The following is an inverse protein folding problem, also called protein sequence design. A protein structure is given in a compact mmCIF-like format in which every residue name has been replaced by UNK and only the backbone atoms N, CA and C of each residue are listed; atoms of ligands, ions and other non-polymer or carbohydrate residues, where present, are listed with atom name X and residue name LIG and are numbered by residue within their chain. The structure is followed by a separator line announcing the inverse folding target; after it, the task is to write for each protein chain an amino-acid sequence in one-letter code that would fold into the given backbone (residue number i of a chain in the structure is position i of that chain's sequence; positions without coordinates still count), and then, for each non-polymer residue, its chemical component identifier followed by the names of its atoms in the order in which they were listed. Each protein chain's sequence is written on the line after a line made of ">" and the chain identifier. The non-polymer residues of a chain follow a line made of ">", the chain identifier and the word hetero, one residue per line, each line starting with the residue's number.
data_IF_960286370777
#
_entry.id   IF_960286370777
#
_cell.length_a   1.000
_cell.length_b   1.000
_cell.length_c   1.000
_cell.angle_alpha   90.00
_cell.angle_beta   90.00
_cell.angle_gamma   90.00
#
_symmetry.space_group_name_H-M   'P 1'
#
loop_
_entity.id
_entity.type
_entity.pdbx_description
1 polymer ?
#
# COMPACT_ATOMS: atom_id res chain seq x y z
N UNK A 1 6.01 2.87 21.35
CA UNK A 1 5.57 3.20 20.43
C UNK A 1 4.83 2.03 19.51
N UNK A 2 4.01 2.73 18.50
CA UNK A 2 3.59 1.25 17.68
C UNK A 2 2.17 1.09 18.02
N UNK A 3 0.95 1.86 18.34
CA UNK A 3 0.19 1.48 17.34
C UNK A 3 -0.36 1.94 16.52
N UNK A 4 -0.42 0.83 15.39
CA UNK A 4 -0.50 1.31 14.34
C UNK A 4 -2.20 1.29 14.05
N UNK A 5 -2.65 2.28 13.61
CA UNK A 5 -4.34 1.83 13.50
C UNK A 5 -4.67 1.23 12.37
N UNK A 6 -4.54 -0.22 12.13
CA UNK A 6 -5.18 -1.02 11.23
C UNK A 6 -6.68 -0.47 11.53
N UNK A 7 -7.35 -0.76 10.53
CA UNK A 7 -8.77 -1.31 10.04
C UNK A 7 -8.71 -2.21 10.62
N UNK A 8 -9.71 -2.76 11.21
CA UNK A 8 -10.70 -3.86 12.00
C UNK A 8 -10.88 -5.01 11.45
N UNK A 9 -11.40 -4.68 9.94
CA UNK A 9 -11.05 -5.76 8.81
C UNK A 9 -10.20 -5.05 7.65
N UNK A 10 -9.75 -6.00 7.46
CA UNK A 10 -8.71 -6.20 6.05
C UNK A 10 -9.25 -6.75 4.98
N UNK A 11 -8.71 -7.32 3.67
CA UNK A 11 -8.87 -7.91 2.91
C UNK A 11 -7.56 -8.46 3.31
N UNK A 12 -7.37 -9.84 2.47
CA UNK A 12 -6.15 -10.55 2.49
C UNK A 12 -5.84 -10.03 1.12
N UNK A 13 -4.83 -10.48 0.84
CA UNK A 13 -3.55 -10.44 -0.12
C UNK A 13 -4.06 -11.41 -1.11
N UNK A 14 -4.64 -10.94 -2.58
CA UNK A 14 -4.56 -11.98 -3.31
C UNK A 14 -3.44 -12.92 -3.85
N UNK A 15 -3.68 -13.98 -3.83
CA UNK A 15 -2.41 -14.86 -3.96
C UNK A 15 -1.27 -14.86 -5.63
N UNK A 16 -2.33 -13.67 -6.31
CA UNK A 16 -1.31 -13.78 -7.43
C UNK A 16 -0.63 -11.90 -7.44
N UNK A 17 -0.92 -11.26 -6.18
CA UNK A 17 -0.45 -10.15 -5.86
C UNK A 17 0.86 -10.17 -5.53
N UNK A 18 1.90 -9.22 -5.55
CA UNK A 18 2.70 -9.37 -5.60
C UNK A 18 2.95 -8.64 -4.26
N UNK A 19 3.82 -9.56 -3.10
CA UNK A 19 3.68 -9.07 -1.71
C UNK A 19 4.29 -7.20 -1.54
N UNK A 20 5.15 -6.77 -2.24
CA UNK A 20 5.56 -5.46 -2.01
C UNK A 20 4.36 -4.52 -2.53
N UNK A 21 3.83 -5.15 -3.70
CA UNK A 21 2.66 -3.99 -4.05
C UNK A 21 1.52 -3.97 -3.06
N UNK A 22 1.44 -5.33 -2.42
CA UNK A 22 0.28 -5.16 -1.22
C UNK A 22 0.39 -4.39 -0.32
N UNK A 23 1.59 -4.92 0.15
CA UNK A 23 2.43 -3.71 1.53
C UNK A 23 2.70 -2.43 1.30
N UNK A 24 3.16 -2.11 0.12
CA UNK A 24 3.65 -0.99 -0.03
C UNK A 24 2.96 0.06 -0.53
N UNK A 25 1.60 -0.60 -1.07
CA UNK A 25 0.65 0.41 -1.95
C UNK A 25 -0.28 0.05 -1.49
N UNK A 26 -0.88 -1.34 -1.15
CA UNK A 26 -2.46 -1.45 -1.27
C UNK A 26 -2.73 -1.10 0.89
N UNK A 27 -2.25 -1.50 1.44
CA UNK A 27 -1.69 -1.71 2.81
C UNK A 27 -2.28 0.07 3.29
N UNK A 28 -1.13 1.02 2.68
CA UNK A 28 -1.26 2.35 3.27
C UNK A 28 -2.30 2.64 2.62
N UNK A 29 -3.00 2.87 1.75
CA UNK A 29 -4.26 3.60 1.54
C UNK A 29 -5.67 3.20 2.39
N UNK A 30 -5.26 1.81 3.11
CA UNK A 30 -5.85 1.83 4.07
C UNK A 30 -5.91 1.49 5.38
N UNK A 31 -5.25 2.90 5.83
CA UNK A 31 -4.70 3.69 7.27
C UNK A 31 -6.28 4.00 7.83
N UNK A 32 -6.39 3.60 8.79
CA UNK A 32 -7.95 4.03 9.93
C UNK A 32 -8.25 5.99 9.77
N UNK A 33 -6.82 6.39 10.12
CA UNK A 33 -6.69 7.93 10.10
C UNK A 33 -6.95 8.05 8.33
N UNK A 34 -7.81 9.21 7.80
CA UNK A 34 -7.38 9.92 6.67
C UNK A 34 -6.18 10.41 5.86
N UNK A 35 -5.59 10.81 6.95
CA UNK A 35 -4.32 12.09 6.62
C UNK A 35 -3.25 10.87 6.81
N UNK A 36 -3.47 10.00 7.20
CA UNK A 36 -2.16 8.98 6.90
C UNK A 36 -2.31 8.04 5.85
N UNK A 37 -3.24 7.85 4.99
CA UNK A 37 -3.01 7.61 3.39
C UNK A 37 -2.20 8.42 2.41
N UNK A 38 -1.66 7.96 1.40
CA UNK A 38 -0.62 8.32 0.88
C UNK A 38 -1.80 9.52 -0.48
N UNK A 39 -1.41 10.57 -0.88
CA UNK A 39 -2.07 11.39 -2.21
C UNK A 39 -1.85 10.48 -3.09
N UNK A 40 -2.57 11.12 -4.00
CA UNK A 40 -2.38 10.17 -6.02
C UNK A 40 -1.18 10.70 -6.19
N UNK A 41 -0.34 12.05 -6.26
CA UNK A 41 0.96 12.16 -6.62
C UNK A 41 1.48 11.15 -6.01
N UNK A 42 1.89 11.39 -4.87
CA UNK A 42 3.01 10.08 -4.04
C UNK A 42 2.54 8.69 -4.70
N UNK A 43 1.06 8.42 -4.43
CA UNK A 43 0.45 6.82 -5.11
C UNK A 43 0.99 6.90 -6.71
N UNK A 44 1.00 7.69 -7.59
CA UNK A 44 1.13 7.62 -8.77
C UNK A 44 2.43 7.80 -9.20
N UNK A 45 3.63 8.21 -8.08
CA UNK A 45 5.08 8.38 -8.29
C UNK A 45 5.60 6.65 -8.00
N UNK A 46 5.13 5.79 -6.65
CA UNK A 46 5.00 5.02 -6.43
C UNK A 46 5.15 3.68 -7.84
N UNK A 47 3.50 3.48 -8.16
CA UNK A 47 3.31 2.49 -9.02
C UNK A 47 4.08 3.09 -10.52
N UNK A 48 4.62 4.48 -10.47
CA UNK A 48 6.08 4.25 -11.91
C UNK A 48 6.87 3.65 -11.69
N UNK A 49 7.91 3.83 -10.25
CA UNK A 49 8.41 2.86 -10.16
C UNK A 49 8.58 1.69 -9.97
N UNK A 50 7.00 0.86 -9.44
CA UNK A 50 6.97 -0.44 -9.67
C UNK A 50 7.18 -0.81 -11.14
N UNK A 51 6.47 -0.28 -12.03
CA UNK A 51 6.58 -0.42 -13.45
C UNK A 51 7.76 -0.15 -14.65
N UNK A 52 8.46 0.76 -13.81
CA UNK A 52 9.80 0.74 -14.65
C UNK A 52 10.82 0.35 -13.84
N UNK A 53 10.70 -0.51 -12.42
CA UNK A 53 11.76 -1.50 -12.10
C UNK A 53 11.29 -2.54 -12.60
N UNK A 54 12.21 -3.46 -13.02
CA UNK A 54 12.10 -4.43 -13.19
C UNK A 54 11.93 -5.54 -11.75
N UNK A 55 10.69 -6.10 -11.70
CA UNK A 55 10.25 -6.87 -10.51
C UNK A 55 11.43 -8.03 -10.70
N UNK A 56 11.93 -8.35 -9.80
CA UNK A 56 13.08 -9.64 -10.25
C UNK A 56 12.03 -10.82 -9.89
#
# INVERSE_FOLDING_TARGET
>A
MGSQSAMRHQLERPSLCPASLFSNVVVPCWQYEPQARPSFEALHLQLQVLIHTKMP
#
